data_IF_699758498104
#
_entry.id   IF_699758498104
#
_cell.length_a   1.000
_cell.length_b   1.000
_cell.length_c   1.000
_cell.angle_alpha   90.00
_cell.angle_beta   90.00
_cell.angle_gamma   90.00
#
_symmetry.space_group_name_H-M   'P 1'
#
loop_
_entity.id
_entity.type
_entity.pdbx_description
1 polymer ?
#
# COMPACT_ATOMS: atom_id res chain seq x y z
N UNK A 1 3.29 -2.59 28.21
CA UNK A 1 3.87 -2.43 27.56
C UNK A 1 4.45 -3.97 27.21
N UNK A 2 4.33 -4.97 26.29
CA UNK A 2 5.36 -6.28 25.76
C UNK A 2 6.06 -5.44 24.60
N UNK A 3 7.32 -6.70 24.56
CA UNK A 3 8.23 -6.46 23.23
C UNK A 3 7.48 -6.34 22.34
N UNK A 4 6.56 -7.30 21.74
CA UNK A 4 5.46 -7.42 20.94
C UNK A 4 5.48 -6.06 20.34
N UNK A 5 4.93 -5.65 21.36
CA UNK A 5 3.57 -4.33 21.40
C UNK A 5 5.08 -2.97 20.58
N UNK A 6 5.96 -3.08 21.42
CA UNK A 6 6.99 -2.21 21.16
C UNK A 6 7.60 -2.21 19.60
N UNK A 7 7.54 -3.89 19.32
CA UNK A 7 8.46 -4.05 17.76
C UNK A 7 7.23 -3.58 16.91
N UNK A 8 5.94 -4.02 17.17
CA UNK A 8 4.85 -3.62 16.40
C UNK A 8 4.52 -2.14 16.02
N UNK A 9 4.75 -1.38 17.30
CA UNK A 9 4.65 0.43 17.09
C UNK A 9 5.52 1.05 16.20
N UNK A 10 7.36 0.19 16.52
CA UNK A 10 7.78 0.96 15.41
C UNK A 10 8.07 0.43 13.91
N UNK A 11 7.51 -0.81 14.25
CA UNK A 11 6.84 -1.06 12.62
C UNK A 11 5.93 0.16 11.96
N UNK A 12 4.87 -0.11 12.68
CA UNK A 12 4.25 1.05 12.33
C UNK A 12 4.30 2.28 11.91
N UNK A 13 5.15 3.27 12.88
CA UNK A 13 5.98 4.07 12.60
C UNK A 13 6.71 4.14 11.30
N UNK A 14 7.70 3.34 11.37
CA UNK A 14 8.44 2.99 10.05
C UNK A 14 7.36 2.91 8.69
N UNK A 15 6.46 1.89 8.77
CA UNK A 15 5.48 2.54 7.62
C UNK A 15 4.94 3.47 7.36
N UNK A 16 4.69 3.98 8.21
CA UNK A 16 3.69 5.53 7.97
C UNK A 16 5.07 6.41 7.20
N UNK A 17 6.43 6.86 7.88
CA UNK A 17 7.21 7.61 7.33
C UNK A 17 7.43 6.87 5.56
N UNK A 18 7.41 5.97 5.15
CA UNK A 18 7.63 5.50 3.49
C UNK A 18 5.57 5.40 2.84
N UNK A 19 4.89 5.87 3.92
CA UNK A 19 3.51 5.99 2.66
C UNK A 19 4.02 6.77 1.82
N UNK A 20 4.64 8.34 2.21
CA UNK A 20 4.75 8.90 0.89
C UNK A 20 5.60 8.15 -0.38
N UNK A 21 6.64 7.70 0.01
CA UNK A 21 7.54 6.66 -1.06
C UNK A 21 6.79 5.86 -1.82
N UNK A 22 5.91 4.86 -0.93
CA UNK A 22 5.37 3.72 -1.55
C UNK A 22 4.10 4.40 -2.54
N UNK A 23 3.61 5.63 -2.35
CA UNK A 23 2.40 6.27 -2.97
C UNK A 23 2.96 6.88 -4.42
N UNK A 24 4.66 7.60 -4.36
CA UNK A 24 5.41 7.98 -5.32
C UNK A 24 5.53 7.09 -6.43
N UNK A 25 5.90 5.93 -5.87
CA UNK A 25 6.35 4.54 -6.54
C UNK A 25 5.15 4.32 -6.91
N UNK A 26 4.01 3.94 -6.75
CA UNK A 26 2.48 3.71 -6.94
C UNK A 26 2.12 4.64 -7.92
N UNK A 27 2.31 6.04 -8.37
CA UNK A 27 1.99 6.99 -9.08
C UNK A 27 2.81 6.88 -10.71
N UNK A 28 4.36 6.84 -10.21
CA UNK A 28 5.18 6.53 -11.08
C UNK A 28 4.78 5.25 -11.67
N UNK A 29 4.42 4.46 -11.08
CA UNK A 29 4.10 2.51 -12.07
C UNK A 29 2.98 2.89 -12.86
N UNK A 30 2.12 3.92 -12.54
CA UNK A 30 0.77 3.65 -12.96
C UNK A 30 0.87 5.08 -14.35
N UNK A 31 2.11 5.84 -13.86
CA UNK A 31 1.42 6.95 -15.13
C UNK A 31 2.54 6.39 -16.38
N UNK A 32 3.98 5.42 -16.17
CA UNK A 32 4.71 4.55 -17.37
C UNK A 32 3.88 3.17 -17.31
N UNK A 33 3.00 3.17 -17.36
CA UNK A 33 1.72 1.38 -17.54
C UNK A 33 2.65 0.34 -17.09
N UNK A 34 3.58 0.41 -15.64
CA UNK A 34 4.46 -0.26 -15.67
C UNK A 34 4.05 -1.95 -14.62
N UNK A 35 3.53 -2.61 -15.25
CA UNK A 35 2.27 -3.46 -14.92
C UNK A 35 3.12 -4.15 -13.80
N UNK A 36 4.41 -5.00 -13.83
CA UNK A 36 5.15 -5.43 -13.21
C UNK A 36 5.36 -4.76 -11.86
N UNK A 37 5.81 -3.45 -11.90
CA UNK A 37 5.79 -2.52 -10.78
C UNK A 37 4.89 -2.07 -9.79
N UNK A 38 3.56 -1.94 -10.73
CA UNK A 38 2.17 -1.68 -9.94
C UNK A 38 1.50 -3.28 -8.79
N UNK A 39 1.90 -4.54 -9.85
CA UNK A 39 1.50 -6.22 -9.08
C UNK A 39 2.58 -5.86 -8.06
N UNK A 40 4.09 -5.98 -7.98
CA UNK A 40 4.60 -5.95 -7.04
C UNK A 40 5.12 -4.71 -5.60
N UNK A 41 4.07 -3.82 -6.07
CA UNK A 41 3.97 -2.96 -4.97
C UNK A 41 2.54 -2.96 -4.42
N UNK A 42 1.69 -3.34 -5.03
CA UNK A 42 0.31 -3.66 -4.48
C UNK A 42 0.66 -4.92 -3.78
N UNK A 43 1.49 -5.91 -4.05
CA UNK A 43 1.50 -7.26 -3.40
C UNK A 43 2.05 -6.98 -2.22
N UNK A 44 3.36 -6.25 -2.04
CA UNK A 44 3.60 -5.85 -0.68
C UNK A 44 2.94 -4.93 0.10
N UNK A 45 1.93 -4.61 -0.51
CA UNK A 45 0.75 -3.77 0.55
C UNK A 45 -0.03 -4.26 0.96
N UNK A 46 -0.70 -5.05 0.24
CA UNK A 46 -1.67 -6.53 0.51
C UNK A 46 -1.30 -6.88 1.83
N UNK A 47 0.04 -7.79 1.94
CA UNK A 47 0.68 -8.12 2.74
C UNK A 47 0.90 -7.15 4.01
N UNK A 48 1.49 -6.13 4.21
CA UNK A 48 2.31 -5.57 5.38
C UNK A 48 1.19 -4.58 5.70
N UNK A 49 0.01 -4.20 5.18
CA UNK A 49 -1.00 -2.86 5.87
C UNK A 49 -1.74 -3.73 6.61
N UNK A 50 -2.56 -4.83 6.60
CA UNK A 50 -3.48 -5.26 7.47
C UNK A 50 -3.12 -5.56 8.82
N UNK A 51 -1.24 -6.40 8.85
CA UNK A 51 -0.69 -6.80 9.91
C UNK A 51 -0.12 -5.19 10.87
N UNK A 52 -0.35 -4.28 10.09
CA UNK A 52 -0.19 -2.61 10.77
C UNK A 52 -0.92 -2.15 11.04
N UNK A 53 -2.85 -2.76 10.51
CA UNK A 53 -3.89 -2.25 11.28
C UNK A 53 -4.46 -1.44 10.03
N UNK A 54 -4.04 -1.41 9.13
CA UNK A 54 -4.50 -0.77 7.78
C UNK A 54 -5.71 -1.39 6.81
N UNK A 55 -6.48 -2.37 7.23
CA UNK A 55 -7.41 -3.15 6.82
C UNK A 55 -7.56 -2.76 5.01
N UNK A 56 -8.25 -1.31 5.50
CA UNK A 56 -8.66 -0.57 3.92
C UNK A 56 -7.48 -0.75 2.59
N UNK A 57 -6.31 -0.21 3.52
CA UNK A 57 -5.28 -0.56 2.18
C UNK A 57 -4.96 -1.57 1.89
N UNK A 58 -5.05 -2.88 2.84
CA UNK A 58 -5.06 -4.03 2.89
C UNK A 58 -5.64 -4.88 1.69
N UNK A 59 -6.93 -4.40 1.31
CA UNK A 59 -8.10 -4.66 0.79
C UNK A 59 -7.65 -4.10 -0.66
N UNK A 60 -7.75 -2.76 -0.84
CA UNK A 60 -7.68 -1.93 -1.66
C UNK A 60 -6.42 -2.43 -2.56
N UNK A 61 -5.20 -2.97 -1.97
CA UNK A 61 -3.97 -3.40 -2.31
C UNK A 61 -4.01 -4.69 -3.29
N UNK A 62 -4.73 -5.58 -2.60
CA UNK A 62 -5.11 -6.90 -3.03
C UNK A 62 -6.09 -6.64 -4.37
N UNK A 63 -7.27 -5.88 -4.10
CA UNK A 63 -8.00 -5.46 -5.40
C UNK A 63 -7.39 -4.92 -6.68
N UNK A 64 -5.89 -4.23 -6.54
CA UNK A 64 -5.37 -3.74 -7.25
C UNK A 64 -3.93 -4.76 -8.02
N UNK A 65 -3.47 -5.80 -7.09
CA UNK A 65 -2.97 -7.05 -7.21
C UNK A 65 -3.78 -8.05 -8.13
N UNK A 66 -4.79 -8.50 -7.99
CA UNK A 66 -6.20 -8.94 -9.14
C UNK A 66 -6.43 -8.49 -10.09
N UNK A 67 -6.45 -7.25 -10.21
CA UNK A 67 -6.88 -6.50 -11.53
C UNK A 67 -5.44 -6.73 -12.16
N UNK A 68 -4.23 -5.94 -11.94
CA UNK A 68 -2.95 -5.84 -12.64
C UNK A 68 -2.62 -7.53 -12.95
N UNK A 69 -3.02 -8.93 -12.15
CA UNK A 69 -2.39 -10.16 -12.46
C UNK A 69 -3.56 -10.77 -13.64
N UNK A 70 -5.14 -10.15 -14.08
CA UNK A 70 -5.43 -10.56 -14.92
C UNK A 70 -5.73 -9.59 -15.83
N UNK A 71 -5.07 -9.06 -16.18
CA UNK A 71 -4.62 -7.82 -17.09
C UNK A 71 -5.49 -7.07 -17.53
N UNK A 72 -6.74 -6.63 -16.62
CA UNK A 72 -7.69 -5.69 -16.47
C UNK A 72 -7.24 -4.35 -16.57
N UNK A 73 -8.41 -3.72 -16.47
CA UNK A 73 -8.59 -1.68 -16.12
C UNK A 73 -8.39 -1.47 -14.63
N UNK A 74 -7.24 -1.56 -14.44
CA UNK A 74 -6.14 -1.02 -12.70
C UNK A 74 -6.26 0.20 -12.91
N UNK A 75 -6.73 1.20 -13.75
CA UNK A 75 -6.02 2.37 -13.07
C UNK A 75 -7.16 2.90 -12.03
N UNK A 76 -8.17 2.45 -11.78
CA UNK A 76 -9.48 2.85 -10.66
C UNK A 76 -8.96 2.45 -9.30
N UNK A 77 -8.45 1.23 -9.53
CA UNK A 77 -8.12 0.29 -8.09
C UNK A 77 -6.76 1.42 -7.74
N UNK A 78 -5.64 1.08 -8.60
CA UNK A 78 -4.22 2.05 -8.04
C UNK A 78 -4.99 3.61 -7.54
N UNK A 79 -5.57 4.42 -7.96
CA UNK A 79 -5.96 5.64 -7.97
C UNK A 79 -6.41 5.38 -6.30
N UNK A 80 -7.19 4.20 -6.08
CA UNK A 80 -7.79 3.70 -4.79
C UNK A 80 -6.89 3.66 -3.48
N UNK A 81 -6.06 3.13 -4.12
CA UNK A 81 -4.70 2.74 -2.97
C UNK A 81 -3.98 4.01 -2.72
N UNK A 82 -3.55 4.84 -3.74
CA UNK A 82 -3.17 5.81 -3.93
C UNK A 82 -4.07 7.16 -2.57
N UNK A 83 -5.28 6.72 -2.56
CA UNK A 83 -6.49 7.85 -2.10
C UNK A 83 -6.04 7.54 -0.17
N UNK A 84 -5.77 6.24 -0.26
CA UNK A 84 -6.09 5.68 0.99
C UNK A 84 -4.33 5.36 1.86
N UNK A 85 -2.96 5.83 0.79
CA UNK A 85 -2.16 6.05 1.56
C UNK A 85 -2.18 7.89 1.83
N UNK A 86 -2.82 8.87 1.11
CA UNK A 86 -2.84 10.07 1.27
C UNK A 86 -4.04 10.35 2.12
N UNK A 87 -4.51 9.20 2.66
CA UNK A 87 -5.71 9.64 3.89
C UNK A 87 -5.09 8.67 5.31
N UNK A 88 -4.14 8.15 4.83
CA UNK A 88 -3.91 7.55 6.44
C UNK A 88 -3.31 8.55 7.16
N UNK A 89 -3.08 8.23 8.30
CA UNK A 89 -3.18 9.11 9.36
C UNK A 89 -1.18 9.27 9.77
N UNK A 90 -0.80 10.28 9.28
CA UNK A 90 0.54 10.38 9.67
C UNK A 90 0.44 10.38 11.06
N UNK A 91 1.61 9.53 11.93
CA UNK A 91 1.73 9.83 13.19
C UNK A 91 2.30 10.80 13.88
N UNK A 92 1.48 11.57 14.49
CA UNK A 92 1.56 12.59 15.25
C UNK A 92 3.52 12.50 16.30
#
# INVERSE_FOLDING_TARGET
MTEFDTRMASLKARFAERMAEEREILQAALATCNRPALRDQAHKLAGIAPMLGFLALGDAALALEATVDAGEEHAAAAHRVIALLDAAPLPD
#
